data_IF_358049750748
#
_entry.id   IF_358049750748
#
_cell.length_a   1.000
_cell.length_b   1.000
_cell.length_c   1.000
_cell.angle_alpha   90.00
_cell.angle_beta   90.00
_cell.angle_gamma   90.00
#
_symmetry.space_group_name_H-M   'P 1'
#
loop_
_entity.id
_entity.type
_entity.pdbx_description
1 polymer ?
#
# COMPACT_ATOMS: atom_id res chain seq x y z
N UNK A 1 -39.27 4.13 44.84
CA UNK A 1 -39.46 5.60 44.35
C UNK A 1 -39.56 5.71 43.29
N UNK A 2 -41.25 6.53 42.52
CA UNK A 2 -41.49 7.37 41.48
C UNK A 2 -40.36 8.28 41.23
N UNK A 3 -40.78 8.76 40.00
CA UNK A 3 -41.47 8.85 38.53
C UNK A 3 -40.87 9.88 37.29
N UNK A 4 -40.96 9.62 36.45
CA UNK A 4 -41.00 10.76 35.42
C UNK A 4 -39.57 11.20 34.74
N UNK A 5 -39.50 11.38 33.54
CA UNK A 5 -40.20 12.66 32.70
C UNK A 5 -40.77 11.67 31.53
N UNK A 6 -41.61 11.80 30.67
CA UNK A 6 -42.28 11.66 29.47
C UNK A 6 -42.32 13.22 28.49
N UNK A 7 -42.11 12.90 27.05
CA UNK A 7 -42.20 13.42 26.07
C UNK A 7 -42.89 12.46 25.02
N UNK A 8 -44.31 11.93 24.60
CA UNK A 8 -44.45 11.84 23.36
C UNK A 8 -45.68 12.88 22.96
N UNK A 9 -45.72 12.74 21.25
CA UNK A 9 -46.68 13.35 20.63
C UNK A 9 -46.96 12.45 19.28
N UNK A 10 -47.86 12.07 19.35
CA UNK A 10 -48.21 11.07 18.10
C UNK A 10 -48.80 11.91 16.86
N UNK A 11 -49.39 11.79 15.72
CA UNK A 11 -49.81 11.67 15.07
C UNK A 11 -49.65 11.29 13.20
N UNK A 12 -50.34 9.85 13.09
CA UNK A 12 -51.04 9.59 12.41
C UNK A 12 -51.18 9.37 10.69
N UNK A 13 -51.50 8.12 10.04
CA UNK A 13 -51.94 7.90 8.99
C UNK A 13 -52.07 8.47 7.36
N UNK A 14 -51.98 7.63 6.79
CA UNK A 14 -52.11 6.82 5.58
C UNK A 14 -52.35 7.62 4.55
N UNK A 15 -51.82 7.04 3.57
CA UNK A 15 -52.62 7.02 1.68
C UNK A 15 -51.68 6.04 0.70
N UNK A 16 -52.13 4.51 0.38
CA UNK A 16 -52.82 3.72 -0.57
C UNK A 16 -52.37 4.87 -1.56
N UNK A 17 -52.00 3.77 -2.39
CA UNK A 17 -52.11 3.98 -4.30
C UNK A 17 -51.76 2.22 -4.62
N UNK A 18 -52.37 1.62 -4.91
CA UNK A 18 -53.26 1.12 -6.00
C UNK A 18 -52.59 0.47 -7.15
N UNK A 19 -52.69 -0.75 -6.83
CA UNK A 19 -52.58 -2.03 -7.95
C UNK A 19 -53.36 -1.73 -9.33
N UNK A 20 -52.57 -1.88 -10.18
CA UNK A 20 -53.05 -2.44 -11.84
C UNK A 20 -52.15 -2.83 -12.19
N UNK A 21 -52.93 -4.42 -12.38
CA UNK A 21 -52.55 -5.52 -12.79
C UNK A 21 -53.87 -5.30 -14.36
N UNK A 22 -53.05 -6.24 -15.59
CA UNK A 22 -53.73 -6.31 -16.32
C UNK A 22 -54.13 -5.61 -18.04
N UNK A 23 -53.65 -6.13 -19.10
CA UNK A 23 -54.33 -7.70 -18.94
C UNK A 23 -52.94 -8.10 -20.50
N UNK A 24 -53.45 -9.05 -21.01
CA UNK A 24 -52.97 -9.76 -22.34
C UNK A 24 -53.98 -9.92 -23.13
N UNK A 25 -53.65 -9.71 -24.73
CA UNK A 25 -54.48 -10.57 -25.97
C UNK A 25 -55.17 -9.77 -26.67
N UNK A 26 -55.63 -10.25 -28.19
CA UNK A 26 -54.50 -10.36 -28.94
C UNK A 26 -55.08 -10.00 -30.35
N UNK A 27 -54.56 -10.07 -31.79
CA UNK A 27 -54.20 -10.30 -33.13
C UNK A 27 -55.74 -9.96 -33.91
N UNK A 28 -54.96 -8.85 -34.61
CA UNK A 28 -55.91 -8.44 -35.46
C UNK A 28 -55.52 -9.55 -37.43
N UNK A 29 -56.41 -10.14 -37.39
CA UNK A 29 -56.73 -10.98 -38.90
C UNK A 29 -57.11 -10.66 -39.72
N UNK A 30 -56.06 -10.04 -40.99
CA UNK A 30 -56.66 -9.68 -42.66
C UNK A 30 -55.97 -10.90 -43.56
N UNK A 31 -56.94 -11.21 -44.25
CA UNK A 31 -56.74 -11.90 -45.20
C UNK A 31 -55.68 -12.65 -46.30
N UNK A 32 -56.08 -13.66 -46.58
CA UNK A 32 -55.02 -14.38 -47.66
C UNK A 32 -55.96 -13.66 -48.80
N UNK A 33 -54.71 -13.44 -49.95
CA UNK A 33 -54.74 -13.38 -51.24
C UNK A 33 -53.45 -14.51 -52.01
N UNK A 34 -54.14 -15.43 -52.84
CA UNK A 34 -53.07 -16.49 -53.01
C UNK A 34 -52.47 -15.75 -54.25
N UNK A 35 -51.37 -15.85 -54.15
CA UNK A 35 -50.44 -15.70 -55.58
C UNK A 35 -49.22 -16.56 -55.18
N UNK A 36 -49.68 -17.51 -56.48
CA UNK A 36 -48.46 -18.60 -56.83
C UNK A 36 -47.42 -17.73 -57.83
N UNK A 37 -46.28 -17.31 -57.21
CA UNK A 37 -45.17 -17.17 -57.79
C UNK A 37 -44.16 -18.04 -57.32
N UNK A 38 -43.71 -18.31 -58.48
CA UNK A 38 -42.64 -19.49 -58.76
C UNK A 38 -40.74 -18.71 -58.03
N UNK A 39 -40.07 -19.28 -57.76
CA UNK A 39 -38.52 -19.54 -57.71
C UNK A 39 -37.85 -18.78 -56.66
N UNK A 40 -36.26 -19.42 -56.46
CA UNK A 40 -35.08 -19.17 -55.50
C UNK A 40 -35.15 -18.81 -54.20
N UNK A 41 -34.96 -19.86 -53.80
CA UNK A 41 -33.76 -19.80 -52.45
C UNK A 41 -32.96 -18.98 -52.48
N UNK A 42 -33.31 -17.85 -52.07
CA UNK A 42 -31.89 -17.00 -51.29
C UNK A 42 -31.58 -17.67 -50.50
N UNK A 43 -30.59 -18.05 -49.84
CA UNK A 43 -29.95 -18.39 -48.75
C UNK A 43 -29.72 -17.13 -47.97
N UNK A 44 -30.32 -16.52 -47.31
CA UNK A 44 -29.85 -15.45 -46.12
C UNK A 44 -28.82 -16.06 -45.46
N UNK A 45 -27.72 -15.68 -45.60
CA UNK A 45 -26.05 -15.87 -44.69
C UNK A 45 -26.21 -14.67 -43.90
N UNK A 46 -27.07 -14.75 -42.75
CA UNK A 46 -26.76 -14.09 -41.22
C UNK A 46 -25.40 -14.30 -41.30
N UNK A 47 -24.41 -13.29 -41.81
CA UNK A 47 -23.19 -13.01 -41.58
C UNK A 47 -23.40 -12.71 -40.08
N UNK A 48 -23.01 -13.23 -39.02
CA UNK A 48 -22.66 -12.98 -37.77
C UNK A 48 -21.11 -12.76 -37.68
N UNK A 49 -20.14 -11.96 -38.44
CA UNK A 49 -19.33 -11.77 -38.02
C UNK A 49 -19.27 -10.75 -36.97
N UNK A 50 -18.16 -12.44 -35.80
CA UNK A 50 -17.70 -11.65 -34.56
C UNK A 50 -16.37 -10.75 -35.12
N UNK A 51 -16.52 -9.84 -33.68
CA UNK A 51 -15.49 -8.70 -34.16
C UNK A 51 -14.38 -9.55 -34.27
N UNK A 52 -13.19 -9.07 -34.86
CA UNK A 52 -11.56 -9.58 -34.84
C UNK A 52 -10.86 -8.76 -34.13
N UNK A 53 -10.63 -9.32 -33.36
CA UNK A 53 -10.18 -8.58 -32.27
C UNK A 53 -8.65 -7.97 -32.66
N UNK A 54 -8.05 -6.67 -32.82
CA UNK A 54 -6.63 -6.37 -33.42
C UNK A 54 -5.73 -6.07 -31.90
N UNK A 55 -4.58 -6.40 -31.81
CA UNK A 55 -3.60 -6.26 -31.08
C UNK A 55 -2.56 -5.33 -32.16
N UNK A 56 -1.82 -4.45 -31.24
CA UNK A 56 -0.67 -3.60 -31.75
C UNK A 56 0.54 -3.55 -31.03
N UNK A 57 1.14 -4.24 -31.41
CA UNK A 57 2.62 -4.54 -30.59
C UNK A 57 3.45 -2.93 -30.27
N UNK A 58 3.70 -2.37 -29.36
CA UNK A 58 4.44 -1.15 -29.15
C UNK A 58 5.39 -1.34 -28.97
N UNK A 59 5.55 -2.49 -28.62
CA UNK A 59 7.37 -2.60 -28.61
C UNK A 59 7.41 -2.36 -26.59
N UNK A 60 8.97 -2.19 -26.73
CA UNK A 60 9.21 -2.17 -25.06
C UNK A 60 9.05 -0.78 -24.59
N UNK A 61 8.69 -0.62 -23.81
CA UNK A 61 8.69 0.75 -22.31
C UNK A 61 9.79 1.03 -22.29
N UNK A 62 10.41 2.60 -22.52
CA UNK A 62 12.03 3.14 -22.57
C UNK A 62 11.37 4.05 -21.20
N UNK A 63 11.92 4.49 -20.70
CA UNK A 63 12.35 5.24 -19.34
C UNK A 63 13.60 6.18 -19.47
N UNK A 64 13.26 7.59 -18.95
CA UNK A 64 14.44 8.97 -19.16
C UNK A 64 15.23 8.29 -18.25
N UNK A 65 16.51 8.73 -18.98
CA UNK A 65 17.82 8.21 -17.86
C UNK A 65 17.56 9.05 -16.44
N UNK A 66 17.62 7.99 -15.73
CA UNK A 66 17.41 8.60 -13.90
C UNK A 66 15.69 8.08 -13.77
N UNK A 67 14.66 8.25 -14.61
CA UNK A 67 13.57 8.49 -14.13
C UNK A 67 13.20 6.77 -13.34
N UNK A 68 12.28 6.45 -13.09
CA UNK A 68 11.80 5.29 -12.49
C UNK A 68 10.11 5.16 -12.42
N UNK A 69 9.33 6.73 -13.22
CA UNK A 69 8.03 6.39 -13.73
C UNK A 69 7.73 6.82 -15.11
N UNK A 70 7.01 6.44 -15.77
CA UNK A 70 6.73 6.69 -17.31
C UNK A 70 5.44 6.87 -17.44
N UNK A 71 4.99 7.80 -18.07
CA UNK A 71 3.54 7.85 -18.62
C UNK A 71 3.24 7.96 -20.20
N UNK A 72 2.23 7.66 -20.78
CA UNK A 72 2.13 7.83 -21.98
C UNK A 72 0.54 7.43 -22.48
N UNK A 73 0.04 8.56 -23.18
CA UNK A 73 -1.36 8.78 -23.80
C UNK A 73 -1.55 7.53 -24.97
N UNK A 74 -2.64 7.30 -25.01
CA UNK A 74 -2.84 6.80 -26.54
C UNK A 74 -4.45 6.88 -26.68
N UNK A 75 -4.62 6.26 -28.21
CA UNK A 75 -6.46 6.08 -28.33
C UNK A 75 -6.01 4.60 -28.21
N UNK A 76 -7.65 3.99 -28.17
CA UNK A 76 -8.07 2.74 -28.29
C UNK A 76 -9.57 2.58 -28.93
N UNK A 77 -9.53 1.94 -29.76
CA UNK A 77 -10.49 1.73 -30.93
C UNK A 77 -11.56 0.92 -30.20
N UNK A 78 -12.90 0.20 -30.56
CA UNK A 78 -13.48 -0.89 -30.10
C UNK A 78 -12.75 -1.99 -30.51
N UNK A 79 -12.76 -3.41 -29.79
CA UNK A 79 -12.61 -4.72 -30.06
C UNK A 79 -10.98 -4.08 -30.58
N UNK A 80 -9.76 -3.30 -29.74
CA UNK A 80 -8.64 -3.36 -30.17
C UNK A 80 -7.76 -3.60 -29.01
N UNK A 81 -6.19 -3.95 -29.14
CA UNK A 81 -5.34 -3.66 -27.98
C UNK A 81 -4.13 -2.97 -28.28
N UNK A 82 -3.29 -2.86 -27.28
CA UNK A 82 -2.24 -2.70 -27.38
C UNK A 82 -0.96 -3.08 -26.63
N UNK A 83 0.24 -3.51 -26.77
CA UNK A 83 0.66 -4.15 -26.01
C UNK A 83 1.92 -3.63 -25.81
N UNK A 84 2.78 -3.91 -24.71
CA UNK A 84 4.13 -3.18 -24.64
C UNK A 84 4.71 -4.52 -23.92
N UNK A 85 6.40 -3.97 -23.76
CA UNK A 85 7.02 -5.07 -23.21
C UNK A 85 7.86 -4.40 -21.44
N UNK A 86 8.10 -4.87 -20.40
CA UNK A 86 8.89 -4.22 -19.66
C UNK A 86 9.47 -5.33 -18.99
N UNK A 87 10.62 -4.76 -18.61
CA UNK A 87 12.13 -5.33 -17.93
C UNK A 87 11.64 -4.84 -16.91
N UNK A 88 11.98 -5.65 -15.69
CA UNK A 88 12.61 -5.25 -14.30
C UNK A 88 13.15 -6.22 -13.46
N UNK A 89 13.94 -6.13 -12.37
CA UNK A 89 14.63 -6.55 -11.65
C UNK A 89 14.04 -7.17 -10.60
N UNK A 90 14.80 -8.78 -10.12
CA UNK A 90 13.67 -9.45 -8.53
C UNK A 90 14.04 -8.42 -7.69
N UNK A 91 13.60 -8.52 -6.79
CA UNK A 91 12.85 -7.59 -6.01
C UNK A 91 12.39 -5.99 -6.04
N UNK A 92 12.11 -5.36 -7.14
CA UNK A 92 11.91 -4.30 -7.72
C UNK A 92 10.43 -4.42 -7.40
N UNK A 93 9.60 -3.02 -6.87
CA UNK A 93 7.89 -2.62 -7.26
C UNK A 93 7.96 -2.47 -8.56
N UNK A 94 7.13 -3.04 -9.26
CA UNK A 94 6.64 -2.74 -10.56
C UNK A 94 4.87 -1.95 -10.09
N UNK A 95 5.04 -0.81 -10.65
CA UNK A 95 2.90 -0.13 -10.08
C UNK A 95 2.56 0.09 -11.62
N UNK A 96 1.21 -0.16 -11.87
CA UNK A 96 0.84 -0.15 -13.17
C UNK A 96 -0.45 0.70 -13.08
N UNK A 97 -1.23 2.01 -13.70
CA UNK A 97 -2.01 2.68 -13.74
C UNK A 97 -2.64 2.76 -14.91
N UNK A 98 -4.29 2.54 -15.05
CA UNK A 98 -4.59 3.10 -16.64
C UNK A 98 -5.93 3.73 -15.96
N UNK A 99 -5.78 5.04 -16.81
CA UNK A 99 -7.28 5.95 -16.74
C UNK A 99 -7.39 6.09 -18.12
N UNK A 100 -9.16 6.45 -18.34
CA UNK A 100 -9.68 6.47 -19.24
C UNK A 100 -10.65 8.02 -19.94
N UNK A 101 -10.56 8.15 -20.95
CA UNK A 101 -11.05 9.83 -21.35
C UNK A 101 -12.19 9.61 -22.36
N UNK A 102 -13.32 9.17 -21.59
CA UNK A 102 -14.00 10.22 -20.63
C UNK A 102 -14.15 8.46 -19.56
N UNK A 103 -14.00 9.40 -18.08
CA UNK A 103 -13.89 8.70 -17.26
C UNK A 103 -15.44 7.87 -17.03
N UNK A 104 -15.23 6.47 -16.61
CA UNK A 104 -16.57 6.26 -16.31
C UNK A 104 -16.61 5.35 -14.44
N UNK A 105 -17.88 5.51 -14.45
CA UNK A 105 -17.59 5.26 -12.80
C UNK A 105 -18.47 3.46 -12.60
N UNK A 106 -19.01 3.69 -14.02
CA UNK A 106 -20.04 2.40 -13.75
C UNK A 106 -19.60 1.07 -14.15
N UNK A 107 -18.26 1.44 -15.29
CA UNK A 107 -17.70 0.08 -15.81
C UNK A 107 -16.15 0.77 -16.36
N UNK A 108 -15.56 -0.41 -16.13
CA UNK A 108 -14.00 0.29 -16.98
C UNK A 108 -14.07 0.40 -18.16
N UNK A 109 -13.42 0.83 -18.91
CA UNK A 109 -13.79 1.38 -20.43
C UNK A 109 -12.49 0.61 -21.15
N UNK A 110 -11.31 0.35 -20.42
CA UNK A 110 -10.45 -0.52 -20.71
C UNK A 110 -9.59 -1.33 -19.70
N UNK A 111 -8.63 -2.52 -19.70
CA UNK A 111 -8.69 -3.37 -18.67
C UNK A 111 -6.63 -3.31 -19.27
N UNK A 112 -5.81 -3.75 -18.17
CA UNK A 112 -4.46 -4.40 -17.83
C UNK A 112 -4.73 -5.82 -17.93
N UNK A 113 -3.95 -6.39 -18.82
CA UNK A 113 -3.82 -7.44 -18.83
C UNK A 113 -2.22 -7.92 -18.55
N UNK A 114 -1.77 -8.82 -17.49
CA UNK A 114 -0.47 -8.37 -17.51
C UNK A 114 -0.05 -10.05 -17.52
N UNK A 115 1.44 -10.55 -18.40
CA UNK A 115 1.64 -11.89 -18.67
C UNK A 115 2.85 -11.73 -18.45
N UNK A 116 3.34 -12.71 -17.73
CA UNK A 116 4.51 -13.24 -17.45
C UNK A 116 5.73 -13.65 -18.76
N UNK A 117 6.98 -13.74 -18.72
CA UNK A 117 7.81 -14.28 -19.88
C UNK A 117 7.24 -15.73 -19.95
N UNK A 118 7.01 -16.34 -19.35
CA UNK A 118 6.11 -17.87 -19.99
C UNK A 118 4.74 -17.24 -21.05
N UNK A 119 4.45 -16.05 -20.80
CA UNK A 119 2.67 -16.11 -21.18
C UNK A 119 1.79 -16.20 -20.40
N UNK A 120 2.14 -16.83 -19.14
CA UNK A 120 1.08 -16.89 -18.02
C UNK A 120 0.25 -15.22 -17.84
N UNK A 121 -0.87 -15.38 -18.04
CA UNK A 121 -1.84 -14.01 -17.09
C UNK A 121 -2.06 -14.20 -15.88
N UNK A 122 -1.28 -13.05 -15.61
CA UNK A 122 -1.33 -13.05 -13.65
C UNK A 122 -2.53 -12.03 -12.77
N UNK A 123 -3.27 -11.28 -14.15
CA UNK A 123 -4.27 -10.37 -13.85
C UNK A 123 -5.60 -10.93 -13.69
N UNK A 124 -6.58 -11.00 -13.09
CA UNK A 124 -8.23 -10.96 -13.58
C UNK A 124 -8.50 -9.41 -13.98
N UNK A 125 -9.08 -9.79 -15.48
CA UNK A 125 -9.74 -8.23 -15.75
C UNK A 125 -11.35 -8.39 -15.23
N UNK A 126 -12.14 -7.30 -15.46
CA UNK A 126 -11.28 -5.92 -15.79
C UNK A 126 -10.21 -5.41 -14.40
N UNK A 127 -9.28 -4.98 -14.89
CA UNK A 127 -8.04 -4.42 -13.82
C UNK A 127 -7.30 -3.11 -14.52
N UNK A 128 -7.54 -1.93 -13.42
CA UNK A 128 -7.12 -0.53 -14.04
C UNK A 128 -6.00 -0.41 -13.19
N UNK A 129 -5.28 -0.89 -12.06
CA UNK A 129 -4.45 -1.09 -11.14
C UNK A 129 -4.14 -2.25 -10.98
N UNK A 130 -2.55 -2.41 -10.82
CA UNK A 130 -1.31 -3.70 -10.32
C UNK A 130 -0.49 -3.41 -9.85
N UNK A 131 0.23 -3.54 -8.67
CA UNK A 131 0.93 -3.63 -8.18
C UNK A 131 1.44 -4.76 -7.73
N UNK A 132 3.58 -5.32 -7.59
CA UNK A 132 3.72 -6.50 -7.13
C UNK A 132 5.16 -5.81 -7.04
N UNK A 133 6.08 -6.98 -6.26
CA UNK A 133 7.50 -6.94 -6.00
C UNK A 133 8.16 -8.05 -6.45
N UNK A 134 9.30 -8.17 -7.39
CA UNK A 134 9.04 -9.15 -8.50
C UNK A 134 9.79 -10.43 -7.69
N UNK A 135 9.66 -11.51 -8.10
CA UNK A 135 10.56 -12.71 -7.36
C UNK A 135 11.73 -13.54 -8.10
N UNK A 136 11.66 -12.64 -9.03
CA UNK A 136 12.31 -12.74 -10.07
C UNK A 136 12.97 -11.52 -10.95
N UNK A 137 13.64 -11.61 -12.17
CA UNK A 137 14.10 -10.78 -12.69
C UNK A 137 13.49 -11.34 -13.96
N UNK A 138 12.71 -10.14 -14.73
CA UNK A 138 11.98 -10.59 -15.90
C UNK A 138 11.60 -9.49 -17.36
N UNK A 139 10.90 -10.14 -17.89
CA UNK A 139 10.33 -8.81 -18.62
C UNK A 139 9.13 -9.72 -19.03
N UNK A 140 8.23 -8.65 -18.27
CA UNK A 140 6.39 -8.63 -18.82
C UNK A 140 5.90 -8.33 -20.03
N UNK A 141 4.95 -9.14 -20.16
CA UNK A 141 3.78 -8.70 -21.60
C UNK A 141 2.73 -7.70 -21.26
N UNK A 142 2.42 -6.57 -21.00
CA UNK A 142 1.61 -5.62 -20.96
C UNK A 142 0.74 -5.28 -21.78
N UNK A 143 -0.80 -6.03 -21.71
CA UNK A 143 -1.81 -5.51 -22.93
C UNK A 143 -3.02 -4.83 -22.43
N UNK A 144 -3.00 -3.67 -22.90
CA UNK A 144 -4.13 -2.57 -22.82
C UNK A 144 -5.55 -2.94 -23.40
N UNK A 145 -6.75 -3.41 -22.90
CA UNK A 145 -7.63 -3.76 -24.33
C UNK A 145 -8.63 -2.78 -23.69
N UNK A 146 -9.70 -2.53 -25.03
CA UNK A 146 -10.74 -1.88 -24.84
C UNK A 146 -11.90 -2.84 -24.46
N UNK A 147 -12.44 -2.01 -23.43
CA UNK A 147 -13.79 -2.27 -23.02
C UNK A 147 -14.83 -1.76 -23.20
N UNK A 148 -15.00 -0.69 -24.45
CA UNK A 148 -15.62 0.55 -24.57
C UNK A 148 -16.35 0.22 -26.12
N UNK A 149 -17.51 0.73 -26.19
CA UNK A 149 -18.21 0.29 -27.41
C UNK A 149 -17.77 1.45 -28.52
N UNK A 150 -16.95 2.36 -28.02
CA UNK A 150 -16.62 3.29 -28.97
C UNK A 150 -15.35 3.83 -28.60
N UNK A 151 -14.45 4.83 -29.67
CA UNK A 151 -12.74 5.16 -29.69
C UNK A 151 -12.86 6.17 -28.05
N UNK A 152 -12.00 5.56 -27.08
CA UNK A 152 -11.52 6.50 -26.28
C UNK A 152 -10.34 6.67 -26.05
N UNK A 153 -9.73 7.81 -25.44
CA UNK A 153 -8.32 7.80 -25.20
C UNK A 153 -8.19 6.92 -23.45
N UNK A 154 -6.78 6.77 -23.40
CA UNK A 154 -6.40 6.07 -22.08
C UNK A 154 -4.85 6.81 -22.53
N UNK A 155 -4.33 6.68 -20.47
CA UNK A 155 -3.54 6.87 -19.93
C UNK A 155 -2.91 5.79 -19.60
N UNK A 156 -1.82 5.39 -19.55
CA UNK A 156 -0.87 4.19 -19.18
C UNK A 156 0.19 4.69 -17.89
N UNK A 157 0.06 4.83 -17.08
CA UNK A 157 1.49 5.19 -16.19
C UNK A 157 2.02 3.84 -15.52
N UNK A 158 3.32 3.89 -15.66
CA UNK A 158 3.86 2.90 -14.71
C UNK A 158 4.82 3.10 -14.00
N UNK A 159 5.44 2.71 -13.19
CA UNK A 159 6.69 3.30 -11.89
C UNK A 159 7.07 2.27 -11.05
N UNK A 160 8.27 2.49 -11.36
CA UNK A 160 9.60 0.73 -11.02
C UNK A 160 10.57 1.46 -9.99
N UNK A 161 10.47 1.72 -8.87
CA UNK A 161 11.51 2.30 -8.60
C UNK A 161 12.74 1.39 -8.13
N UNK A 162 14.02 2.13 -7.75
CA UNK A 162 15.40 1.39 -7.97
C UNK A 162 15.60 1.08 -6.59
N UNK A 163 15.11 0.95 -5.42
CA UNK A 163 15.25 -0.01 -4.58
C UNK A 163 14.68 -1.58 -4.71
N UNK A 164 15.13 -2.38 -4.11
CA UNK A 164 15.06 -3.73 -4.24
C UNK A 164 14.73 -4.09 -2.92
N UNK A 165 14.01 -5.40 -2.58
CA UNK A 165 13.28 -5.55 -1.29
C UNK A 165 13.18 -7.06 -1.61
N UNK A 166 13.22 -7.86 -0.40
CA UNK A 166 13.52 -9.34 -0.31
C UNK A 166 12.52 -9.61 -1.16
N UNK A 167 11.81 -10.59 -2.26
CA UNK A 167 10.30 -10.69 -2.81
C UNK A 167 9.52 -11.56 -0.98
N UNK A 168 9.85 -12.22 -0.55
CA UNK A 168 9.38 -12.63 0.66
C UNK A 168 8.23 -11.46 1.47
N UNK A 169 8.74 -10.48 1.62
CA UNK A 169 8.27 -8.95 2.22
C UNK A 169 7.59 -7.95 0.99
N UNK A 170 7.47 -8.44 -0.11
CA UNK A 170 6.50 -7.53 -1.03
C UNK A 170 5.22 -7.14 -0.70
N UNK A 171 4.66 -7.90 -0.34
CA UNK A 171 2.88 -7.93 -0.46
C UNK A 171 2.82 -7.54 0.85
N UNK A 172 3.57 -6.98 2.14
CA UNK A 172 2.98 -6.77 3.69
C UNK A 172 2.32 -5.68 3.95
N UNK A 173 2.60 -4.89 3.30
CA UNK A 173 1.44 -3.52 3.10
C UNK A 173 0.27 -3.70 2.17
N UNK A 174 -0.89 -3.40 2.77
CA UNK A 174 -2.11 -2.88 1.84
C UNK A 174 -2.83 -1.75 2.07
N UNK A 175 -3.20 -1.13 1.15
CA UNK A 175 -4.01 -0.08 1.23
C UNK A 175 -5.02 -0.16 2.51
N UNK A 176 -4.84 1.04 3.21
CA UNK A 176 -5.35 1.58 4.15
C UNK A 176 -7.02 1.59 3.58
N UNK A 177 -8.05 2.21 4.41
CA UNK A 177 -9.32 2.93 4.27
C UNK A 177 -9.50 3.89 3.66
N UNK A 178 -9.93 4.08 2.52
CA UNK A 178 -9.90 5.15 1.60
C UNK A 178 -10.43 6.67 1.93
N UNK A 179 -11.63 6.28 2.85
CA UNK A 179 -11.72 7.25 3.55
C UNK A 179 -10.98 8.09 4.50
N UNK A 180 -10.20 8.07 4.60
CA UNK A 180 -9.26 7.62 5.99
C UNK A 180 -7.85 9.00 4.91
N UNK A 181 -7.41 8.27 3.83
CA UNK A 181 -6.62 8.88 2.60
C UNK A 181 -7.34 10.28 2.12
N UNK A 182 -8.64 10.04 1.91
CA UNK A 182 -9.08 11.63 1.92
C UNK A 182 -9.34 12.00 2.99
N UNK A 183 -9.35 12.04 3.95
CA UNK A 183 -9.49 12.74 5.21
C UNK A 183 -7.98 13.40 5.01
N UNK A 184 -6.85 12.64 5.52
CA UNK A 184 -5.71 13.42 5.18
C UNK A 184 -4.90 14.22 4.45
N UNK A 185 -5.66 13.54 2.91
CA UNK A 185 -5.63 14.97 1.96
C UNK A 185 -6.36 16.18 1.85
N UNK A 186 -7.89 15.90 3.03
CA UNK A 186 -8.20 17.41 3.12
C UNK A 186 -7.14 18.23 4.06
N UNK A 187 -6.79 17.69 5.53
CA UNK A 187 -6.30 17.75 6.46
C UNK A 187 -4.51 18.66 5.76
N UNK A 188 -3.58 17.64 4.65
CA UNK A 188 -2.75 18.57 4.16
C UNK A 188 -3.13 19.55 2.94
N UNK A 189 -4.07 19.72 2.32
CA UNK A 189 -4.47 20.32 1.43
C UNK A 189 -4.49 22.34 2.55
N UNK A 190 -4.86 22.50 3.41
CA UNK A 190 -5.04 23.12 4.18
C UNK A 190 -4.15 23.12 4.91
N UNK A 191 -2.95 22.64 5.62
CA UNK A 191 -2.02 23.09 6.29
C UNK A 191 -0.67 23.41 4.95
N UNK A 192 -0.96 22.78 3.93
CA UNK A 192 0.16 23.40 2.96
C UNK A 192 -0.42 24.62 1.93
N UNK A 193 -1.80 24.89 1.99
CA UNK A 193 -2.43 25.76 1.31
C UNK A 193 -1.75 25.46 -0.45
N UNK A 194 -2.04 23.92 -0.53
CA UNK A 194 -1.81 23.68 -2.23
C UNK A 194 -2.83 22.90 -2.56
N UNK A 195 -2.41 22.46 -3.70
CA UNK A 195 -3.71 21.24 -4.39
C UNK A 195 -2.59 20.13 -4.11
N UNK A 196 -3.38 19.42 -3.60
CA UNK A 196 -3.03 18.16 -2.93
C UNK A 196 -3.24 17.26 -4.17
N UNK A 197 -2.87 16.00 -5.01
CA UNK A 197 -2.89 15.15 -5.54
C UNK A 197 -3.27 14.14 -4.90
N UNK A 198 -4.62 12.87 -5.17
CA UNK A 198 -4.48 11.55 -4.62
C UNK A 198 -4.43 10.78 -5.68
N UNK A 199 -3.42 9.72 -4.59
CA UNK A 199 -3.39 8.25 -5.78
C UNK A 199 -4.42 7.81 -5.00
N UNK A 200 -5.10 6.67 -4.93
CA UNK A 200 -5.57 5.97 -4.17
C UNK A 200 -4.91 4.67 -4.37
N UNK A 201 -4.84 4.31 -4.71
CA UNK A 201 -3.85 2.91 -5.04
C UNK A 201 -2.09 3.41 -5.36
N UNK A 202 -0.93 3.41 -4.43
CA UNK A 202 0.42 3.60 -4.84
C UNK A 202 1.60 2.75 -4.34
N UNK A 203 2.33 2.57 -5.36
CA UNK A 203 3.55 1.66 -4.22
C UNK A 203 4.03 1.73 -2.76
N UNK A 204 4.14 1.49 -1.95
CA UNK A 204 4.64 1.65 -0.59
C UNK A 204 5.63 0.85 0.33
N UNK A 205 6.35 1.92 0.57
CA UNK A 205 8.31 1.03 0.56
C UNK A 205 8.25 1.75 2.46
N UNK A 206 8.04 0.44 2.98
CA UNK A 206 9.13 0.56 3.94
C UNK A 206 10.45 0.35 3.79
N UNK A 207 11.56 1.34 3.68
CA UNK A 207 12.88 1.00 3.56
C UNK A 207 13.65 0.73 5.24
N UNK A 208 13.24 1.24 6.51
CA UNK A 208 13.79 0.78 7.41
C UNK A 208 13.45 -0.74 7.85
N UNK A 209 11.77 -1.44 7.55
CA UNK A 209 11.52 -2.26 8.11
C UNK A 209 12.33 -3.49 6.93
N UNK A 210 12.52 -2.67 5.33
CA UNK A 210 12.36 -3.84 4.22
C UNK A 210 11.78 -4.57 3.54
N UNK A 211 10.42 -3.84 3.98
CA UNK A 211 8.64 -4.68 3.45
C UNK A 211 8.73 -3.47 2.55
N UNK A 212 7.58 -3.94 2.06
CA UNK A 212 6.81 -3.15 0.71
C UNK A 212 5.11 -3.74 1.06
N UNK A 213 4.61 -3.10 -0.41
CA UNK A 213 3.28 -3.55 -0.89
C UNK A 213 2.78 -2.21 -1.34
N UNK A 214 1.53 -2.00 -0.84
CA UNK A 214 0.76 -0.77 -1.78
C UNK A 214 -0.01 0.13 -0.48
N UNK A 215 -0.44 1.13 -0.92
CA UNK A 215 -0.75 2.06 -0.08
C UNK A 215 -1.66 3.26 -0.54
N UNK A 216 -2.06 4.16 -0.31
CA UNK A 216 -2.35 5.79 -0.84
C UNK A 216 -1.22 6.59 -0.53
N UNK A 217 -1.30 7.72 -2.02
CA UNK A 217 -0.12 8.95 -1.96
C UNK A 217 -0.84 10.00 -2.23
N UNK A 218 -0.28 10.93 -1.45
CA UNK A 218 -0.69 12.19 -1.70
C UNK A 218 0.33 13.19 -1.93
N UNK A 219 0.26 13.82 -2.63
CA UNK A 219 1.39 14.65 -3.33
C UNK A 219 1.16 15.85 -3.69
N UNK A 220 2.05 16.88 -2.92
CA UNK A 220 2.17 18.47 -3.12
C UNK A 220 3.32 18.68 -3.85
N UNK A 221 2.99 20.06 -4.71
CA UNK A 221 4.60 20.51 -5.04
C UNK A 221 4.12 22.37 -4.49
N UNK A 222 5.99 22.85 -4.92
CA UNK A 222 5.62 24.05 -4.49
C UNK A 222 7.16 24.53 -5.02
N UNK A 223 7.53 25.72 -4.25
CA UNK A 223 8.85 26.67 -4.21
C UNK A 223 9.63 26.81 -2.85
N UNK A 224 10.83 27.17 -2.93
CA UNK A 224 11.20 28.18 -1.76
C UNK A 224 10.59 28.94 -1.59
N UNK A 225 10.02 29.69 -2.13
CA UNK A 225 8.99 31.08 -1.76
C UNK A 225 7.96 30.62 -0.84
N UNK A 226 7.08 29.28 -1.55
CA UNK A 226 6.13 28.91 -0.11
C UNK A 226 6.53 28.36 1.03
N UNK A 227 7.73 27.06 0.88
CA UNK A 227 8.37 26.67 2.33
C UNK A 227 9.52 27.11 2.61
N UNK A 228 9.49 27.46 3.88
CA UNK A 228 11.23 27.87 4.20
C UNK A 228 12.18 27.20 4.15
N UNK A 229 12.11 25.50 4.25
CA UNK A 229 12.74 24.35 4.71
C UNK A 229 12.13 23.36 4.40
N UNK A 230 12.38 22.15 4.20
CA UNK A 230 11.70 20.96 4.47
C UNK A 230 11.38 20.16 5.68
N UNK A 231 12.07 20.32 6.91
CA UNK A 231 12.14 20.18 8.31
C UNK A 231 10.63 20.69 8.72
N UNK A 232 10.74 22.19 8.66
CA UNK A 232 9.69 22.92 8.54
C UNK A 232 8.32 22.44 8.24
N UNK A 233 8.28 21.97 6.93
CA UNK A 233 7.04 21.25 6.15
C UNK A 233 6.94 20.18 6.98
N UNK A 234 7.60 19.21 7.20
CA UNK A 234 7.27 17.67 8.22
C UNK A 234 7.13 18.14 9.35
N UNK A 235 7.50 18.89 10.13
CA UNK A 235 7.31 19.00 11.73
C UNK A 235 5.66 19.63 11.24
N UNK A 236 5.25 20.85 10.27
CA UNK A 236 3.96 21.19 9.82
C UNK A 236 2.67 20.00 9.93
N UNK A 237 2.95 19.17 8.68
CA UNK A 237 2.46 17.84 8.29
C UNK A 237 2.51 16.60 9.62
N UNK A 238 3.06 16.47 10.40
CA UNK A 238 3.38 16.09 11.98
C UNK A 238 2.32 16.36 12.87
N UNK A 239 2.45 17.77 13.00
CA UNK A 239 1.30 18.28 13.70
C UNK A 239 -0.26 17.80 13.15
N UNK A 240 -0.66 18.60 11.76
CA UNK A 240 -1.43 18.57 10.95
C UNK A 240 -2.39 17.27 10.95
N UNK A 241 -1.80 16.70 9.53
CA UNK A 241 -2.27 15.35 8.68
C UNK A 241 -1.28 14.34 10.12
N UNK A 242 -0.39 14.37 10.44
CA UNK A 242 -0.09 13.08 11.63
C UNK A 242 -0.78 13.41 13.09
N UNK A 243 -2.09 14.14 13.17
CA UNK A 243 -2.73 14.20 14.49
C UNK A 243 -3.11 12.92 14.83
N UNK A 244 -2.80 12.93 16.00
CA UNK A 244 -3.34 11.37 16.85
C UNK A 244 -2.50 10.06 16.26
N UNK A 245 -1.79 10.21 15.64
CA UNK A 245 -0.81 9.22 15.49
C UNK A 245 0.57 9.50 16.17
N UNK A 246 1.56 8.51 16.30
CA UNK A 246 2.46 8.26 16.92
C UNK A 246 4.05 8.30 16.60
N UNK A 247 4.71 9.42 16.62
CA UNK A 247 6.29 9.30 15.85
C UNK A 247 7.02 8.12 15.89
N UNK A 248 7.11 7.54 14.69
CA UNK A 248 8.28 6.75 14.98
C UNK A 248 10.27 7.45 14.78
N UNK A 249 10.38 7.31 15.86
CA UNK A 249 11.74 7.63 15.89
C UNK A 249 13.01 7.26 14.44
N UNK A 250 12.66 5.73 14.48
CA UNK A 250 13.75 4.73 13.54
C UNK A 250 13.33 5.54 11.78
N UNK A 251 12.04 6.39 11.64
CA UNK A 251 11.67 6.82 10.10
C UNK A 251 12.25 8.30 10.19
N UNK A 252 13.07 8.90 11.06
CA UNK A 252 13.28 10.15 11.03
C UNK A 252 14.62 10.37 10.23
N UNK A 253 14.76 11.11 9.29
CA UNK A 253 15.72 11.92 8.24
C UNK A 253 15.75 13.26 7.89
N UNK A 254 16.86 13.65 8.55
CA UNK A 254 17.03 14.91 8.25
C UNK A 254 17.92 15.19 7.30
N UNK A 255 18.64 16.21 6.05
CA UNK A 255 18.96 16.68 5.15
C UNK A 255 18.74 18.38 4.67
N UNK A 256 19.84 18.53 4.43
CA UNK A 256 20.04 20.01 3.52
C UNK A 256 18.96 19.87 2.33
N UNK A 257 18.51 19.34 1.24
CA UNK A 257 17.61 18.93 0.67
C UNK A 257 16.21 18.30 0.66
N UNK A 258 16.29 17.53 2.05
CA UNK A 258 15.06 16.80 2.69
C UNK A 258 15.26 16.75 3.61
N UNK A 259 13.43 16.41 4.23
CA UNK A 259 13.65 15.65 5.28
C UNK A 259 12.35 14.78 5.54
N UNK A 260 12.39 13.56 5.98
CA UNK A 260 11.50 12.97 6.71
C UNK A 260 11.28 11.80 7.78
N UNK A 261 9.79 11.55 7.87
CA UNK A 261 9.33 11.20 9.05
C UNK A 261 7.92 10.14 9.14
N UNK A 262 8.61 9.14 9.80
CA UNK A 262 7.04 8.08 9.66
C UNK A 262 6.60 8.09 10.76
N UNK A 263 5.23 8.04 11.32
CA UNK A 263 4.58 7.68 12.08
C UNK A 263 3.70 6.98 12.07
N UNK A 264 2.78 5.96 13.13
CA UNK A 264 2.39 4.87 13.10
C UNK A 264 0.98 5.02 13.89
N UNK A 265 -0.21 3.96 13.39
CA UNK A 265 -1.15 4.03 14.74
C UNK A 265 -1.91 2.55 14.01
N UNK A 266 -2.01 2.24 14.93
CA UNK A 266 -3.03 0.72 14.86
C UNK A 266 -1.68 -0.32 14.38
N UNK A 267 -2.56 -0.63 12.65
CA UNK A 267 -1.21 -1.18 12.16
C UNK A 267 -0.53 -0.61 10.82
N UNK A 268 -0.97 0.88 10.72
CA UNK A 268 -0.89 1.87 9.96
C UNK A 268 0.59 1.97 9.96
N UNK A 269 0.93 2.37 8.98
CA UNK A 269 2.24 3.51 9.03
C UNK A 269 2.12 4.36 7.91
N UNK A 270 2.36 5.53 8.07
CA UNK A 270 2.36 6.86 7.45
C UNK A 270 3.89 7.59 7.14
N UNK A 271 4.25 7.45 6.14
CA UNK A 271 5.54 8.15 5.56
C UNK A 271 5.37 9.17 5.12
N UNK A 272 5.80 10.93 5.65
CA UNK A 272 6.41 11.95 5.13
C UNK A 272 7.58 12.17 4.87
N UNK A 273 7.70 12.57 3.38
CA UNK A 273 9.00 12.84 3.00
C UNK A 273 8.65 14.09 1.93
N UNK A 274 10.19 14.76 2.58
CA UNK A 274 9.78 16.56 1.82
C UNK A 274 11.12 16.57 1.05
N UNK A 275 11.43 16.89 -0.31
CA UNK A 275 12.31 16.96 -0.81
C UNK A 275 12.22 17.99 -1.86
N UNK A 276 13.61 19.03 -1.74
CA UNK A 276 13.75 19.98 -2.95
C UNK A 276 14.85 19.68 -3.83
N UNK A 277 14.80 19.94 -5.16
CA UNK A 277 15.88 20.22 -6.29
C UNK A 277 15.89 21.51 -6.62
N UNK A 278 17.18 21.88 -7.56
CA UNK A 278 17.09 22.96 -8.19
C UNK A 278 16.30 23.37 -9.46
N UNK A 279 15.68 24.23 -9.62
CA UNK A 279 14.78 24.39 -11.43
C UNK A 279 15.81 23.70 -12.10
N UNK A 280 15.07 23.13 -12.82
CA UNK A 280 15.83 22.65 -14.39
C UNK A 280 16.47 23.91 -15.25
N UNK A 281 17.52 23.69 -15.51
CA UNK A 281 18.69 24.43 -16.22
C UNK A 281 19.41 25.25 -15.27
N UNK A 282 19.37 24.78 -13.59
CA UNK A 282 20.18 25.41 -13.14
C UNK A 282 21.40 24.89 -12.78
N UNK A 283 22.50 25.50 -12.99
CA UNK A 283 23.85 24.59 -12.93
C UNK A 283 24.56 24.66 -11.55
N UNK A 284 24.68 23.77 -10.55
CA UNK A 284 24.97 23.94 -9.43
C UNK A 284 26.17 22.91 -9.48
N UNK A 285 27.83 23.62 -8.74
CA UNK A 285 28.96 22.98 -8.85
C UNK A 285 28.74 21.70 -8.24
N UNK A 286 29.02 20.37 -8.88
CA UNK A 286 28.54 19.42 -8.22
C UNK A 286 29.43 18.78 -7.11
N UNK A 287 30.41 19.64 -7.09
CA UNK A 287 31.57 19.06 -5.88
C UNK A 287 31.86 20.14 -4.65
N UNK A 288 30.55 21.17 -5.01
CA UNK A 288 30.21 22.38 -3.79
C UNK A 288 29.26 21.60 -2.83
N UNK A 289 28.84 22.10 -1.87
CA UNK A 289 27.97 22.23 -0.92
C UNK A 289 26.49 23.36 -1.67
N UNK A 290 25.31 22.82 -1.80
CA UNK A 290 24.33 23.41 -2.94
C UNK A 290 24.08 24.88 -2.14
N UNK A 291 24.29 25.32 -1.24
CA UNK A 291 24.30 26.37 -0.61
C UNK A 291 25.22 27.97 -0.89
N UNK A 292 26.70 27.20 -1.68
CA UNK A 292 27.17 27.69 -2.99
C UNK A 292 26.55 28.33 -3.38
N UNK A 293 25.58 27.53 -4.30
CA UNK A 293 24.54 27.67 -5.57
C UNK A 293 23.97 28.71 -5.71
N UNK A 294 24.10 29.69 -4.97
CA UNK A 294 22.97 30.80 -4.34
C UNK A 294 21.50 30.67 -4.86
N UNK A 295 20.40 29.95 -4.64
CA UNK A 295 19.58 29.95 -5.57
C UNK A 295 18.38 30.29 -4.93
N UNK A 296 17.69 31.04 -5.33
CA UNK A 296 16.47 32.20 -5.50
C UNK A 296 15.69 31.09 -4.40
N UNK A 297 14.43 31.77 -3.80
CA UNK A 297 13.65 30.61 -3.33
C UNK A 297 12.66 29.86 -4.26
N UNK A 298 12.33 30.50 -5.63
CA UNK A 298 12.00 30.00 -6.63
C UNK A 298 12.32 28.92 -7.71
N UNK A 299 13.62 29.28 -7.77
CA UNK A 299 14.77 28.04 -8.02
C UNK A 299 14.91 26.70 -7.10
N UNK A 300 13.96 26.69 -5.98
CA UNK A 300 13.84 25.55 -5.00
C UNK A 300 12.67 25.23 -5.27
N UNK A 301 12.66 23.70 -5.91
CA UNK A 301 11.41 22.80 -6.49
C UNK A 301 11.19 21.92 -5.45
N UNK A 302 10.37 22.48 -4.71
CA UNK A 302 9.64 21.13 -3.44
C UNK A 302 9.01 20.49 -4.18
N UNK A 303 9.24 18.86 -3.34
CA UNK A 303 8.10 17.89 -3.82
C UNK A 303 7.73 17.09 -2.08
N UNK A 304 6.87 17.08 -1.91
CA UNK A 304 5.91 16.73 -0.87
C UNK A 304 5.44 15.36 -1.07
N UNK A 305 5.75 14.60 -0.53
CA UNK A 305 4.75 12.97 -0.96
C UNK A 305 4.53 12.66 0.97
N UNK A 306 3.43 12.30 0.81
CA UNK A 306 2.54 11.48 2.18
C UNK A 306 2.22 10.09 1.49
N UNK A 307 3.03 9.03 1.79
CA UNK A 307 2.46 7.69 1.98
C UNK A 307 2.02 6.74 2.92
N UNK A 308 0.83 6.61 3.30
CA UNK A 308 -0.13 5.75 3.90
C UNK A 308 -0.41 4.21 3.87
N UNK A 309 -0.39 3.17 4.57
CA UNK A 309 -0.29 1.77 4.17
C UNK A 309 -0.65 1.29 5.52
N UNK A 310 -0.91 -0.21 5.76
CA UNK A 310 -1.81 -0.55 7.07
C UNK A 310 -1.08 -2.11 6.87
N UNK A 311 -0.11 -2.46 7.51
CA UNK A 311 0.76 -3.31 7.65
C UNK A 311 -0.45 -4.92 8.05
N UNK A 312 -0.15 -5.87 7.05
CA UNK A 312 -1.00 -7.10 7.10
C UNK A 312 -0.70 -8.25 7.90
N UNK A 313 0.07 -7.99 8.76
CA UNK A 313 0.47 -9.07 9.97
C UNK A 313 -0.67 -9.17 11.02
N UNK A 314 -1.25 -10.42 10.57
CA UNK A 314 -2.46 -10.86 11.58
C UNK A 314 -2.47 -11.57 12.83
N UNK A 315 -0.91 -11.15 13.51
CA UNK A 315 -0.78 -11.68 14.61
C UNK A 315 -0.32 -10.40 15.43
N UNK A 316 -0.73 -10.96 16.67
CA UNK A 316 0.69 -10.14 18.44
C UNK A 316 1.34 -11.26 18.96
N UNK A 317 2.49 -10.68 18.98
CA UNK A 317 3.37 -10.98 20.09
C UNK A 317 2.39 -10.77 21.74
N UNK A 318 1.81 -10.14 21.79
CA UNK A 318 1.21 -9.51 23.13
C UNK A 318 0.83 -11.18 24.17
N UNK A 319 1.29 -11.37 25.17
CA UNK A 319 0.87 -12.01 26.17
C UNK A 319 2.49 -12.75 26.93
N UNK A 320 1.58 -13.62 28.02
CA UNK A 320 1.92 -14.41 29.26
C UNK A 320 2.88 -15.36 28.04
N UNK A 321 4.19 -16.02 27.74
CA UNK A 321 4.86 -17.02 27.00
C UNK A 321 5.88 -17.80 28.12
N UNK A 322 5.70 -19.15 28.05
CA UNK A 322 6.28 -19.99 28.82
C UNK A 322 6.83 -21.16 28.28
N UNK A 323 8.06 -21.34 28.53
CA UNK A 323 8.88 -23.00 28.63
C UNK A 323 8.48 -23.93 29.45
N UNK A 324 7.33 -24.56 29.91
CA UNK A 324 7.40 -25.34 30.41
C UNK A 324 8.62 -26.35 31.01
N UNK A 325 9.65 -26.19 30.37
CA UNK A 325 10.43 -27.70 30.91
C UNK A 325 11.45 -26.73 31.62
N UNK A 326 11.41 -25.62 31.17
CA UNK A 326 12.75 -24.68 32.10
C UNK A 326 12.19 -23.83 32.85
N UNK A 327 11.18 -23.05 32.65
CA UNK A 327 10.22 -22.04 33.78
C UNK A 327 10.62 -20.75 33.34
N UNK A 328 11.21 -20.88 32.17
CA UNK A 328 11.74 -19.51 31.48
C UNK A 328 10.40 -18.91 30.86
N UNK A 329 9.69 -17.45 30.95
CA UNK A 329 9.15 -16.74 30.80
C UNK A 329 9.27 -15.68 30.29
N UNK A 330 8.14 -14.90 29.25
CA UNK A 330 8.29 -13.59 28.56
C UNK A 330 6.92 -13.34 28.86
N UNK A 331 6.97 -11.77 29.34
CA UNK A 331 5.62 -10.93 29.52
C UNK A 331 5.81 -10.04 28.47
N UNK A 332 5.49 -10.05 27.17
CA UNK A 332 5.81 -9.29 25.60
C UNK A 332 4.45 -8.78 25.16
N UNK A 333 4.97 -7.14 25.23
CA UNK A 333 4.08 -6.09 24.68
C UNK A 333 4.24 -5.59 23.47
N UNK A 334 3.34 -5.79 22.40
CA UNK A 334 3.94 -5.42 21.32
C UNK A 334 2.69 -4.06 20.72
N UNK A 335 3.88 -2.76 20.38
CA UNK A 335 3.20 -1.41 19.92
C UNK A 335 3.53 -1.55 18.27
N UNK A 336 2.61 -1.64 17.38
CA UNK A 336 2.72 -1.64 15.84
C UNK A 336 4.02 -2.78 16.05
N UNK A 337 5.54 -1.97 15.50
CA UNK A 337 6.43 -3.04 15.20
C UNK A 337 7.35 -3.38 16.38
N UNK A 338 6.66 -2.39 17.23
CA UNK A 338 7.78 -2.59 18.84
C UNK A 338 7.66 -3.36 19.50
N UNK A 339 8.49 -4.33 20.09
CA UNK A 339 8.68 -5.31 20.99
C UNK A 339 8.91 -5.04 22.48
N UNK A 340 8.19 -5.09 23.38
CA UNK A 340 8.52 -4.65 24.36
C UNK A 340 8.46 -5.75 25.85
N UNK A 341 8.88 -5.72 26.89
CA UNK A 341 8.48 -6.61 28.03
C UNK A 341 9.46 -7.04 28.95
N UNK A 342 9.48 -7.99 29.52
CA UNK A 342 10.03 -8.62 30.55
C UNK A 342 10.55 -10.18 30.32
N UNK A 343 11.33 -10.95 31.46
CA UNK A 343 11.45 -12.03 31.46
C UNK A 343 11.42 -11.97 32.71
N UNK A 344 11.35 -13.19 32.95
CA UNK A 344 11.63 -14.29 34.41
C UNK A 344 12.43 -15.46 34.32
N UNK A 345 13.31 -15.61 34.75
CA UNK A 345 14.02 -16.90 34.86
C UNK A 345 14.31 -17.95 36.35
N UNK A 346 13.68 -18.62 36.70
CA UNK A 346 14.05 -19.41 37.85
C UNK A 346 14.96 -20.68 37.95
N UNK A 347 16.34 -20.58 38.10
CA UNK A 347 17.26 -21.30 37.72
C UNK A 347 18.01 -21.76 39.36
N UNK A 348 18.43 -23.21 39.40
CA UNK A 348 19.49 -23.81 40.33
C UNK A 348 17.98 -24.13 41.07
N UNK A 349 16.86 -24.37 41.19
CA UNK A 349 15.92 -24.85 42.43
C UNK A 349 15.80 -23.06 43.05
N UNK A 350 15.47 -22.55 42.23
CA UNK A 350 15.15 -21.13 42.95
C UNK A 350 16.48 -20.33 43.50
N UNK A 351 17.56 -20.79 44.07
CA UNK A 351 18.95 -19.93 44.17
C UNK A 351 19.33 -19.21 43.68
N UNK A 352 18.87 -19.07 42.12
CA UNK A 352 18.95 -18.05 40.99
C UNK A 352 17.81 -17.32 40.37
N UNK A 353 17.47 -15.82 40.35
CA UNK A 353 16.03 -15.86 39.57
C UNK A 353 17.15 -14.37 38.74
N UNK A 354 16.87 -14.85 37.65
CA UNK A 354 17.30 -13.44 36.18
C UNK A 354 15.65 -13.03 35.89
N UNK A 355 15.53 -11.78 36.76
CA UNK A 355 14.45 -11.17 36.23
C UNK A 355 14.39 -9.62 36.66
N UNK A 356 14.29 -8.60 35.04
CA UNK A 356 14.78 -7.25 35.22
C UNK A 356 13.00 -6.69 34.59
N UNK A 357 12.65 -5.68 34.94
CA UNK A 357 11.53 -5.14 34.80
C UNK A 357 11.84 -4.33 33.43
N UNK A 358 10.96 -4.32 32.04
CA UNK A 358 11.32 -3.26 31.37
C UNK A 358 12.99 -4.07 30.40
N UNK A 359 13.39 -5.25 30.72
CA UNK A 359 13.98 -5.73 30.25
C UNK A 359 14.44 -6.59 28.80
N UNK A 360 13.02 -6.55 27.98
CA UNK A 360 13.15 -6.79 26.35
C UNK A 360 12.79 -5.28 25.92
N UNK A 361 13.72 -5.01 24.96
CA UNK A 361 12.87 -3.89 23.80
C UNK A 361 13.69 -4.18 22.76
N UNK A 362 12.74 -3.94 21.09
CA UNK A 362 13.21 -4.31 19.73
C UNK A 362 12.00 -3.95 18.96
N UNK A 363 12.38 -4.57 18.15
CA UNK A 363 11.56 -4.27 16.78
C UNK A 363 11.29 -5.37 15.85
N UNK A 364 9.84 -5.50 15.28
CA UNK A 364 9.28 -7.01 14.18
C UNK A 364 9.60 -6.44 13.10
N UNK A 365 9.96 -7.39 12.50
CA UNK A 365 10.10 -7.80 10.86
C UNK A 365 10.02 -8.89 10.36
N UNK A 366 8.25 -8.45 9.62
CA UNK A 366 8.14 -10.04 9.16
C UNK A 366 7.49 -10.44 10.46
N UNK A 367 7.60 -12.05 10.81
CA UNK A 367 7.81 -12.81 11.88
C UNK A 367 8.94 -12.86 12.74
N UNK A 368 9.64 -12.23 12.68
CA UNK A 368 10.91 -12.19 13.62
C UNK A 368 11.13 -11.06 14.59
N UNK A 369 11.06 -10.79 15.66
CA UNK A 369 11.85 -9.59 16.36
C UNK A 369 13.12 -9.36 16.65
N UNK A 370 13.60 -8.87 16.51
CA UNK A 370 14.94 -8.58 16.94
C UNK A 370 15.00 -7.41 18.20
N UNK A 371 15.47 -7.79 18.94
CA UNK A 371 15.44 -7.72 20.48
C UNK A 371 16.42 -7.76 21.31
N UNK A 372 17.02 -5.90 21.66
CA UNK A 372 17.80 -6.08 23.05
C UNK A 372 16.96 -7.22 24.60
N UNK A 373 18.45 -7.75 25.32
CA UNK A 373 17.43 -8.06 26.62
C UNK A 373 18.64 -8.01 27.67
N UNK A 374 18.24 -7.59 28.70
CA UNK A 374 18.99 -7.18 29.81
C UNK A 374 18.75 -8.44 30.71
N UNK A 375 19.52 -9.40 31.37
CA UNK A 375 19.77 -9.87 32.08
C UNK A 375 20.17 -9.09 34.12
N UNK A 376 19.24 -9.19 34.73
CA UNK A 376 19.64 -8.87 36.13
C UNK A 376 21.26 -8.80 36.73
N UNK A 377 22.01 -10.00 36.15
CA UNK A 377 23.22 -9.82 36.58
C UNK A 377 24.24 -9.41 35.86
N UNK A 378 24.13 -8.42 34.86
CA UNK A 378 25.71 -7.82 34.42
C UNK A 378 24.76 -6.57 33.93
N UNK A 379 25.26 -5.17 33.67
CA UNK A 379 24.93 -4.11 32.46
C UNK A 379 24.55 -4.42 30.99
N UNK A 380 25.16 -4.86 30.45
CA UNK A 380 25.48 -5.22 29.29
C UNK A 380 24.44 -5.75 28.68
N UNK A 381 23.74 -5.33 27.74
CA UNK A 381 22.54 -5.99 27.04
C UNK A 381 23.24 -7.05 26.16
N UNK A 382 22.29 -8.36 25.80
CA UNK A 382 22.58 -8.97 24.87
C UNK A 382 21.58 -9.01 23.61
N UNK A 383 21.56 -9.55 22.67
CA UNK A 383 20.78 -9.87 21.35
C UNK A 383 20.00 -11.02 21.07
N UNK A 384 18.77 -11.00 21.10
CA UNK A 384 17.95 -12.38 20.26
C UNK A 384 17.00 -11.78 19.10
N UNK A 385 16.62 -13.20 18.76
CA UNK A 385 15.49 -12.89 17.86
C UNK A 385 14.05 -13.90 18.63
N UNK A 386 13.34 -13.29 18.54
CA UNK A 386 11.35 -13.61 18.81
C UNK A 386 11.09 -14.12 17.47
N UNK A 387 10.90 -15.24 16.98
CA UNK A 387 9.99 -15.70 15.99
C UNK A 387 8.57 -15.93 16.31
N UNK A 388 7.69 -15.33 15.59
CA UNK A 388 6.48 -16.33 16.01
C UNK A 388 6.24 -17.12 15.03
N UNK A 389 5.50 -18.20 15.18
CA UNK A 389 5.41 -19.42 14.91
C UNK A 389 3.98 -19.19 14.31
N UNK A 390 3.19 -19.25 15.50
CA UNK A 390 1.87 -19.60 15.27
C UNK A 390 1.16 -18.76 16.88
N UNK A 391 -0.11 -18.51 16.94
CA UNK A 391 -1.37 -17.94 17.90
C UNK A 391 -0.42 -18.11 19.57
N UNK A 392 -0.43 -19.41 19.83
CA UNK A 392 0.23 -20.56 20.78
C UNK A 392 1.90 -20.28 21.14
N UNK A 393 2.60 -20.11 20.16
CA UNK A 393 4.28 -20.41 20.15
C UNK A 393 5.07 -19.70 19.38
N UNK A 394 6.15 -19.23 19.70
CA UNK A 394 7.25 -18.27 19.93
C UNK A 394 8.59 -19.08 20.35
N UNK A 395 9.32 -18.85 19.42
CA UNK A 395 11.02 -19.63 19.72
C UNK A 395 11.53 -18.24 19.91
N UNK A 396 12.31 -18.25 21.05
CA UNK A 396 13.48 -17.81 21.48
C UNK A 396 14.90 -17.64 21.22
N UNK A 397 15.63 -16.87 20.95
CA UNK A 397 16.93 -17.53 20.13
C UNK A 397 18.14 -16.52 20.50
N UNK A 398 18.92 -16.20 21.44
CA UNK A 398 20.14 -15.21 21.68
C UNK A 398 21.09 -15.73 20.39
N UNK A 399 21.18 -14.16 19.69
CA UNK A 399 22.11 -14.49 18.65
C UNK A 399 23.42 -13.79 19.04
N UNK A 400 23.41 -12.98 20.05
CA UNK A 400 24.50 -12.44 20.83
C UNK A 400 24.18 -12.29 22.16
N UNK A 401 25.23 -13.19 23.04
CA UNK A 401 25.27 -13.04 24.52
C UNK A 401 25.38 -11.51 25.04
N UNK A 402 25.23 -10.86 26.32
CA UNK A 402 25.38 -10.35 26.92
C UNK A 402 26.93 -10.26 27.57
N UNK A 403 28.23 -9.27 27.46
CA UNK A 403 29.36 -9.79 28.46
C UNK A 403 29.25 -9.62 29.69
N UNK A 404 29.31 -10.88 30.41
CA UNK A 404 29.29 -10.96 32.37
C UNK A 404 28.49 -11.99 32.16
N UNK A 405 27.57 -12.47 33.29
CA UNK A 405 27.17 -13.30 33.85
C UNK A 405 25.70 -13.05 33.56
N UNK A 406 24.96 -14.03 32.82
CA UNK A 406 23.60 -13.70 32.19
C UNK A 406 22.66 -15.45 32.36
N UNK A 407 21.82 -15.52 32.63
CA UNK A 407 21.18 -16.80 32.58
C UNK A 407 19.68 -17.34 31.45
N UNK A 408 19.44 -16.36 31.00
CA UNK A 408 18.45 -16.36 29.90
C UNK A 408 19.08 -17.83 29.14
N UNK A 409 17.95 -18.53 28.63
CA UNK A 409 18.82 -19.81 27.29
C UNK A 409 18.65 -19.75 26.30
N UNK A 410 20.10 -19.90 25.69
CA UNK A 410 20.10 -19.73 24.36
C UNK A 410 19.44 -20.07 23.57
N UNK A 411 18.64 -20.87 23.09
CA UNK A 411 17.00 -21.32 22.50
C UNK A 411 16.58 -21.58 23.60
N UNK A 412 14.79 -21.29 22.88
CA UNK A 412 13.53 -21.21 23.85
C UNK A 412 12.52 -21.60 22.84
N UNK A 413 11.53 -22.67 23.44
CA UNK A 413 10.28 -22.30 22.76
C UNK A 413 9.48 -22.36 23.69
N UNK A 414 8.63 -21.33 23.76
CA UNK A 414 7.66 -21.01 24.36
C UNK A 414 5.91 -20.38 24.14
N UNK A 415 5.38 -21.76 24.78
CA UNK A 415 3.71 -21.72 24.58
C UNK A 415 2.73 -20.48 25.37
N UNK A 416 1.82 -19.91 24.48
CA UNK A 416 1.64 -18.53 25.16
C UNK A 416 0.21 -19.21 26.46
N UNK A 417 0.08 -18.92 27.46
CA UNK A 417 -0.95 -19.58 28.07
C UNK A 417 -1.92 -18.66 28.26
N UNK A 418 -3.35 -19.41 28.55
CA UNK A 418 -4.41 -17.97 28.63
C UNK A 418 -4.24 -17.27 29.99
N UNK A 419 -4.24 -16.22 29.82
CA UNK A 419 -4.31 -15.34 31.15
C UNK A 419 -5.83 -15.46 31.92
#
# INVERSE_FOLDING_TARGET
MSLMNKFRLNIILFLIFVLLVGCSQPAAVIPIATQNVKDEATETVTESSTPVWQVTDAGPLQFSAGATFMQTPGDLHPYSAIRFTVTALQGQQVSMWLTTEPASVESDLATLTIMDAAGTILTSEPLTYWSQVLPVDQTYTVEIKSLAKEDILYSYKIEIPAETIDPAFGAVYEPIEISLCQLLQQEMLTALNKEVYFESYAPFLDAVGGEAGQGCRLTATGTGADFSDAGSVVHTLISTVGAGWTQAQNYSADGVTGSAAGLYRDMGLMLIKVNWKPEMGVECPADQPLDVCGLTPEQKIYSIEVDVAQNTTGFSMDGHWVDASTGFTLDLYQDWKQIYGQHVFVIQDGSKIDSLEASINGWLKGTVATVQFQSSFTDQPGTAEITYIDVNTIQWKIIAAPAGEYYLPMEARLTRTAQ
#
